data_IF_719006959606
#
_entry.id   IF_719006959606
#
_cell.length_a   1.000
_cell.length_b   1.000
_cell.length_c   1.000
_cell.angle_alpha   90.00
_cell.angle_beta   90.00
_cell.angle_gamma   90.00
#
_symmetry.space_group_name_H-M   'P 1'
#
loop_
_entity.id
_entity.type
_entity.pdbx_description
1 polymer ?
#
# COMPACT_ATOMS: atom_id res chain seq x y z
N UNK A 1 53.46 35.33 10.67
CA UNK A 1 52.44 35.32 9.54
C UNK A 1 52.03 33.93 9.49
N UNK A 2 50.60 33.63 10.20
CA UNK A 2 49.90 32.25 10.17
C UNK A 2 48.96 32.53 8.96
N UNK A 3 49.28 31.31 7.65
CA UNK A 3 48.05 31.58 6.56
C UNK A 3 47.18 30.61 7.11
N UNK A 4 45.84 31.37 7.11
CA UNK A 4 44.80 30.07 7.50
C UNK A 4 44.47 29.38 6.53
N UNK A 5 44.46 27.92 6.82
CA UNK A 5 43.56 27.59 5.48
C UNK A 5 42.02 27.85 5.14
N UNK A 6 41.88 27.70 3.85
CA UNK A 6 41.14 28.27 2.95
C UNK A 6 39.95 26.71 3.58
N UNK A 7 38.77 26.49 3.81
CA UNK A 7 38.20 25.72 3.88
C UNK A 7 37.92 25.27 2.57
N UNK A 8 37.52 23.95 2.23
CA UNK A 8 36.97 22.98 1.32
C UNK A 8 35.38 23.29 1.69
N UNK A 9 34.93 23.94 0.58
CA UNK A 9 33.61 23.51 0.66
C UNK A 9 32.89 22.83 -0.11
N UNK A 10 32.69 21.67 1.02
CA UNK A 10 32.10 20.21 0.57
C UNK A 10 30.52 20.97 0.62
N UNK A 11 30.23 21.38 -0.55
CA UNK A 11 28.87 21.08 -1.10
C UNK A 11 28.44 19.80 -1.67
N UNK A 12 28.96 18.83 -0.87
CA UNK A 12 28.23 17.40 -1.12
C UNK A 12 26.60 17.80 -1.19
N UNK A 13 26.53 16.79 -2.56
CA UNK A 13 24.95 16.28 -2.35
C UNK A 13 24.40 15.53 -1.87
N UNK A 14 23.91 15.68 -1.01
CA UNK A 14 22.75 15.35 0.03
C UNK A 14 21.91 14.83 -0.24
N UNK A 15 22.57 13.24 -0.86
CA UNK A 15 21.37 12.42 -1.00
C UNK A 15 20.81 12.00 0.53
N UNK A 16 19.51 11.80 0.26
CA UNK A 16 18.83 11.90 1.07
C UNK A 16 19.09 10.46 2.03
N UNK A 17 19.41 10.57 3.17
CA UNK A 17 20.08 9.63 4.02
C UNK A 17 18.87 8.33 4.66
N UNK A 18 19.34 7.30 4.69
CA UNK A 18 18.16 5.59 4.52
C UNK A 18 17.18 6.08 5.82
N UNK A 19 16.19 6.12 5.60
CA UNK A 19 15.01 5.96 6.40
C UNK A 19 15.15 5.01 7.51
N UNK A 20 15.61 3.97 7.00
CA UNK A 20 15.84 2.62 7.52
C UNK A 20 14.34 2.11 7.34
N UNK A 21 13.45 2.16 6.54
CA UNK A 21 12.48 1.86 6.20
C UNK A 21 12.60 0.63 5.42
N UNK A 22 12.00 -0.62 5.41
CA UNK A 22 11.83 -1.42 4.64
C UNK A 22 10.32 -1.77 4.05
N UNK A 23 10.48 -2.07 2.60
CA UNK A 23 9.40 -3.06 1.88
C UNK A 23 9.31 -4.09 1.98
N UNK A 24 8.10 -4.87 3.23
CA UNK A 24 8.75 -6.70 3.01
C UNK A 24 8.17 -7.22 1.43
N UNK A 25 7.12 -6.76 1.14
CA UNK A 25 6.42 -7.68 0.33
C UNK A 25 5.07 -6.78 -0.72
N UNK A 26 5.14 -7.14 -1.52
CA UNK A 26 3.95 -6.50 -2.31
C UNK A 26 3.60 -7.01 -3.60
N UNK A 27 2.53 -7.58 -4.03
CA UNK A 27 2.14 -8.52 -4.72
C UNK A 27 0.42 -7.98 -5.30
N UNK A 28 0.06 -8.35 -6.46
CA UNK A 28 -1.03 -8.62 -7.06
C UNK A 28 -1.78 -10.10 -7.44
N UNK A 29 -2.81 -10.54 -6.60
CA UNK A 29 -2.93 -11.64 -6.62
C UNK A 29 -4.39 -11.64 -6.58
N UNK A 30 -4.72 -13.52 -7.28
CA UNK A 30 -6.11 -13.13 -7.38
C UNK A 30 -6.65 -14.53 -5.90
N UNK A 31 -5.57 -14.76 -5.39
CA UNK A 31 -5.37 -15.66 -4.39
C UNK A 31 -6.40 -14.90 -3.07
N UNK A 32 -7.40 -15.30 -1.71
CA UNK A 32 -7.61 -14.34 -0.70
C UNK A 32 -6.48 -13.78 -0.30
N UNK A 33 -6.58 -12.42 0.57
CA UNK A 33 -5.40 -12.40 1.30
C UNK A 33 -5.58 -12.46 2.67
N UNK A 34 -6.70 -12.74 2.91
CA UNK A 34 -7.37 -12.98 4.65
C UNK A 34 -5.43 -13.87 5.51
N UNK A 35 -5.40 -14.92 4.45
CA UNK A 35 -4.84 -15.73 4.89
C UNK A 35 -3.11 -15.31 4.51
N UNK A 36 -2.44 -14.92 3.66
CA UNK A 36 -1.76 -14.05 3.98
C UNK A 36 -1.55 -13.40 4.59
N UNK A 37 -2.28 -12.50 4.78
CA UNK A 37 -2.18 -11.35 5.56
C UNK A 37 -1.62 -11.75 7.33
N UNK A 38 -3.01 -12.54 7.85
CA UNK A 38 -2.26 -13.50 8.89
C UNK A 38 -0.92 -13.82 8.77
N UNK A 39 -0.34 -14.58 7.92
CA UNK A 39 0.82 -15.03 7.65
C UNK A 39 2.01 -14.14 8.03
N UNK A 40 1.74 -12.72 7.33
CA UNK A 40 2.73 -11.75 6.88
C UNK A 40 2.82 -10.70 8.23
N UNK A 41 2.04 -10.92 9.04
CA UNK A 41 2.07 -10.06 10.69
C UNK A 41 3.49 -10.09 11.28
N UNK A 42 3.79 -11.20 11.41
CA UNK A 42 4.80 -11.39 12.25
C UNK A 42 6.31 -11.46 11.42
N UNK A 43 5.59 -11.50 10.03
CA UNK A 43 7.15 -10.69 9.33
C UNK A 43 7.30 -9.20 9.32
N UNK A 44 6.14 -8.44 9.45
CA UNK A 44 6.47 -7.09 9.52
C UNK A 44 7.15 -6.47 10.78
N UNK A 45 6.70 -7.19 12.10
CA UNK A 45 7.29 -6.90 12.78
C UNK A 45 8.89 -6.90 13.66
N UNK A 46 9.23 -6.37 14.04
CA UNK A 46 10.39 -6.54 15.18
C UNK A 46 9.99 -5.88 16.72
N UNK A 47 10.69 -6.78 17.19
CA UNK A 47 11.23 -6.23 18.54
C UNK A 47 11.28 -4.67 19.45
N UNK A 48 11.52 -4.15 18.65
CA UNK A 48 11.83 -2.27 18.20
C UNK A 48 10.04 -1.72 18.08
N UNK A 49 9.62 -2.62 17.74
CA UNK A 49 8.18 -2.20 16.94
C UNK A 49 6.60 -2.54 18.27
N UNK A 50 6.44 -1.05 18.23
CA UNK A 50 5.16 -0.93 19.47
C UNK A 50 3.64 -1.28 18.35
N UNK A 51 3.76 -0.89 17.18
CA UNK A 51 2.61 -1.01 16.70
C UNK A 51 2.45 -1.50 14.94
N UNK A 52 1.38 -1.78 14.89
CA UNK A 52 0.99 -2.51 13.73
C UNK A 52 -0.71 -2.39 13.21
N UNK A 53 -0.39 -1.20 12.08
CA UNK A 53 -1.59 -1.13 11.81
C UNK A 53 -1.94 -1.81 10.72
N UNK A 54 -3.19 -2.26 10.46
CA UNK A 54 -3.40 -2.68 9.16
C UNK A 54 -4.77 -2.00 8.59
N UNK A 55 -4.67 -2.28 7.33
CA UNK A 55 -5.99 -1.84 6.30
C UNK A 55 -6.37 -2.86 5.82
N UNK A 56 -7.41 -2.93 5.80
CA UNK A 56 -8.80 -4.11 4.61
C UNK A 56 -9.37 -3.11 3.94
N UNK A 57 -9.24 -3.16 2.66
CA UNK A 57 -10.72 -2.49 1.97
C UNK A 57 -11.25 -3.71 1.58
N UNK A 58 -12.51 -3.85 2.12
CA UNK A 58 -13.64 -4.79 1.86
C UNK A 58 -14.52 -4.55 1.06
N UNK A 59 -14.61 -5.71 0.09
CA UNK A 59 -15.79 -5.55 -0.52
C UNK A 59 -17.68 -5.51 0.12
N UNK A 60 -18.29 -4.15 -0.51
CA UNK A 60 -19.36 -4.08 0.47
C UNK A 60 -20.38 -4.10 -0.89
N UNK A 61 -21.68 -4.43 0.16
CA UNK A 61 -22.99 -4.59 -1.01
C UNK A 61 -23.68 -3.36 -1.52
N UNK A 62 -22.80 -2.36 -1.53
CA UNK A 62 -23.16 -0.91 -1.96
C UNK A 62 -22.16 -0.06 -1.98
N UNK A 63 -22.39 0.75 -3.42
CA UNK A 63 -20.96 2.10 -3.84
C UNK A 63 -22.13 2.84 -4.78
N UNK A 64 -21.55 3.89 -4.25
CA UNK A 64 -22.53 5.04 -4.86
C UNK A 64 -23.75 4.86 -4.72
N UNK A 65 -24.42 4.20 -3.64
CA UNK A 65 -25.88 4.49 -3.60
C UNK A 65 -26.09 3.52 -4.56
N UNK A 66 -25.67 2.48 -5.38
CA UNK A 66 -25.97 1.47 -5.53
C UNK A 66 -25.94 0.02 -4.66
N UNK A 67 -26.61 -0.79 -5.59
CA UNK A 67 -26.96 -2.14 -4.54
C UNK A 67 -25.57 -2.87 -5.33
N UNK A 68 -24.55 -3.63 -5.14
CA UNK A 68 -23.73 -4.28 -5.58
C UNK A 68 -23.89 -5.80 -5.15
N UNK A 69 -23.99 -6.83 -6.56
CA UNK A 69 -23.97 -8.17 -6.39
C UNK A 69 -22.85 -9.09 -5.98
N UNK A 70 -21.90 -8.23 -7.30
CA UNK A 70 -20.57 -8.98 -7.03
C UNK A 70 -19.36 -7.74 -7.60
N UNK A 71 -18.59 -8.65 -7.95
CA UNK A 71 -17.09 -7.73 -8.07
C UNK A 71 -16.00 -8.49 -8.46
N UNK A 72 -15.55 -8.11 -9.55
CA UNK A 72 -13.99 -8.38 -9.80
C UNK A 72 -13.35 -6.87 -10.53
N UNK A 73 -11.89 -7.79 -10.08
CA UNK A 73 -10.57 -7.30 -10.50
C UNK A 73 -10.20 -7.27 -11.70
N UNK A 74 -9.38 -6.68 -12.23
CA UNK A 74 -8.70 -6.51 -13.54
C UNK A 74 -7.40 -5.59 -13.68
N UNK A 75 -6.02 -6.08 -13.37
CA UNK A 75 -5.35 -5.61 -13.50
C UNK A 75 -4.35 -5.12 -14.73
N UNK A 76 -3.66 -4.03 -15.08
CA UNK A 76 -2.91 -3.98 -16.32
C UNK A 76 -1.32 -4.56 -15.67
N UNK A 77 -0.96 -5.48 -17.08
CA UNK A 77 0.27 -6.29 -16.66
C UNK A 77 1.55 -5.91 -15.93
N UNK A 78 1.73 -4.29 -16.27
CA UNK A 78 2.79 -3.40 -15.02
C UNK A 78 1.97 -3.00 -13.62
N UNK A 79 0.82 -3.90 -13.06
CA UNK A 79 0.05 -3.34 -11.91
C UNK A 79 0.95 -3.57 -10.47
N UNK A 80 2.11 -4.77 -10.98
CA UNK A 80 2.89 -5.54 -9.99
C UNK A 80 4.06 -4.52 -9.87
N UNK A 81 4.30 -3.70 -10.64
CA UNK A 81 5.59 -2.79 -10.81
C UNK A 81 4.90 -1.32 -10.20
N UNK A 82 3.78 -0.74 -10.47
CA UNK A 82 3.32 -0.05 -10.14
C UNK A 82 3.44 -0.46 -8.08
N UNK A 83 2.67 -0.75 -8.18
CA UNK A 83 2.32 -1.15 -6.32
C UNK A 83 3.65 -1.28 -5.67
N UNK A 84 4.45 -1.96 -6.43
CA UNK A 84 5.84 -1.66 -5.38
C UNK A 84 6.26 -0.40 -5.33
N UNK A 85 6.48 -0.06 -6.51
CA UNK A 85 7.08 1.35 -6.73
C UNK A 85 6.13 2.92 -5.50
N UNK A 86 4.82 2.36 -5.67
CA UNK A 86 4.11 3.21 -4.60
C UNK A 86 4.63 2.87 -3.68
N UNK A 87 4.60 1.91 -2.90
CA UNK A 87 4.72 1.55 -1.48
C UNK A 87 6.07 2.09 -1.39
N UNK A 88 6.95 1.50 -2.07
CA UNK A 88 8.57 2.05 -2.00
C UNK A 88 8.53 3.54 -1.49
N UNK A 89 8.03 4.20 -2.50
CA UNK A 89 7.54 5.78 -2.18
C UNK A 89 7.37 6.30 -1.01
N UNK A 90 6.52 5.34 0.12
CA UNK A 90 6.15 5.88 1.48
C UNK A 90 7.32 5.18 2.40
N UNK A 91 8.31 4.41 1.63
CA UNK A 91 9.15 3.68 2.78
C UNK A 91 10.63 5.14 2.77
N UNK A 92 10.70 5.67 1.43
CA UNK A 92 11.59 6.60 1.37
C UNK A 92 11.20 7.54 2.09
N UNK A 93 10.12 8.15 2.17
CA UNK A 93 9.70 9.27 2.80
C UNK A 93 9.23 9.32 4.11
N UNK A 94 9.02 7.95 4.91
CA UNK A 94 8.89 8.07 6.09
C UNK A 94 9.89 6.96 6.83
N UNK A 95 10.64 7.30 8.13
CA UNK A 95 11.42 6.72 8.56
C UNK A 95 11.11 5.91 9.98
N UNK A 96 11.88 4.56 10.00
CA UNK A 96 11.56 3.26 10.55
C UNK A 96 10.03 2.62 10.03
N UNK A 97 9.50 2.41 9.17
CA UNK A 97 8.18 1.40 8.93
C UNK A 97 9.16 0.46 8.12
N UNK A 98 7.83 -0.54 8.37
CA UNK A 98 8.13 -2.25 7.54
C UNK A 98 6.53 -2.30 7.32
N UNK A 99 6.52 -2.33 5.69
CA UNK A 99 5.57 -2.38 4.71
C UNK A 99 5.29 -3.38 4.22
N UNK A 100 3.62 -4.03 4.01
CA UNK A 100 3.53 -5.08 3.21
C UNK A 100 2.50 -4.76 2.87
N UNK A 101 2.22 -5.04 1.27
CA UNK A 101 0.65 -4.53 0.92
C UNK A 101 0.64 -5.04 -0.42
N UNK A 102 -0.81 -6.17 -0.48
CA UNK A 102 -1.29 -7.14 -1.59
C UNK A 102 -2.64 -6.08 -1.90
N UNK A 103 -2.46 -6.16 -3.29
CA UNK A 103 -4.24 -6.05 -3.97
C UNK A 103 -4.72 -7.20 -4.70
N UNK A 104 -5.85 -7.99 -4.31
CA UNK A 104 -6.22 -8.87 -5.28
C UNK A 104 -7.21 -8.61 -6.29
N UNK A 105 -6.74 -9.52 -7.40
CA UNK A 105 -7.45 -9.59 -8.50
C UNK A 105 -8.62 -10.46 -9.02
N UNK A 106 -9.12 -10.33 -9.90
CA UNK A 106 -10.70 -11.44 -10.03
C UNK A 106 -11.83 -11.52 -9.51
N UNK A 107 -12.71 -12.55 -9.26
CA UNK A 107 -13.90 -12.27 -8.36
C UNK A 107 -13.63 -12.23 -6.96
N UNK A 108 -14.35 -11.33 -6.40
CA UNK A 108 -14.17 -11.27 -4.83
C UNK A 108 -15.53 -10.72 -4.31
N UNK A 109 -15.93 -11.65 -3.64
CA UNK A 109 -17.10 -11.90 -2.47
C UNK A 109 -17.26 -10.76 -1.60
N UNK A 110 -18.95 -10.19 -1.33
CA UNK A 110 -18.68 -9.14 -0.37
C UNK A 110 -18.55 -9.81 1.08
N UNK A 111 -17.61 -8.81 1.72
CA UNK A 111 -17.19 -9.19 2.64
C UNK A 111 -15.06 -9.62 2.66
N UNK A 112 -15.15 -10.22 1.54
CA UNK A 112 -13.82 -10.21 1.39
C UNK A 112 -12.71 -9.13 1.29
N UNK A 113 -11.46 -9.46 1.30
CA UNK A 113 -10.42 -7.69 1.13
C UNK A 113 -10.38 -7.70 -0.03
N UNK A 114 -10.28 -7.06 -0.71
CA UNK A 114 -9.32 -6.52 -2.36
C UNK A 114 -7.73 -5.96 -1.83
N UNK A 115 -8.06 -5.10 -0.90
CA UNK A 115 -6.39 -4.54 -0.24
C UNK A 115 -6.44 -4.92 0.55
N UNK A 116 -4.91 -5.60 1.24
CA UNK A 116 -4.64 -5.56 2.67
C UNK A 116 -3.16 -4.82 2.74
N UNK A 117 -3.01 -3.49 3.62
CA UNK A 117 -1.99 -2.73 4.02
C UNK A 117 -1.28 -3.42 5.15
N UNK A 118 0.07 -3.77 5.53
CA UNK A 118 0.83 -3.62 7.07
C UNK A 118 1.33 -2.62 6.85
N UNK A 119 1.15 -2.30 8.50
CA UNK A 119 2.21 -0.87 8.56
C UNK A 119 2.74 -1.17 10.03
N UNK A 120 4.13 -1.47 10.29
CA UNK A 120 4.43 -1.34 11.64
C UNK A 120 5.52 -0.07 11.89
N UNK A 121 5.22 0.20 13.12
CA UNK A 121 6.23 1.19 13.31
C UNK A 121 6.63 1.14 14.84
N UNK A 122 7.95 1.89 15.44
CA UNK A 122 7.92 2.18 16.60
C UNK A 122 6.49 2.16 17.26
N UNK A 123 6.06 3.39 16.83
CA UNK A 123 4.89 4.20 17.70
C UNK A 123 3.78 4.45 16.64
N UNK A 124 2.19 4.33 16.86
CA UNK A 124 1.04 4.10 16.14
C UNK A 124 0.97 5.34 15.17
N UNK A 125 1.53 6.50 15.56
CA UNK A 125 1.22 7.52 14.96
C UNK A 125 1.85 7.93 13.47
N UNK A 126 3.29 7.29 13.38
CA UNK A 126 3.83 6.63 12.14
C UNK A 126 3.15 5.88 11.15
N UNK A 127 2.90 4.52 11.89
CA UNK A 127 2.17 3.24 11.37
C UNK A 127 0.60 3.61 11.14
N UNK A 128 0.16 4.37 11.54
CA UNK A 128 -1.03 4.82 10.86
C UNK A 128 -0.77 5.93 9.43
N UNK A 129 0.30 6.82 9.99
CA UNK A 129 0.46 7.77 8.67
C UNK A 129 1.25 6.90 6.89
N UNK A 130 1.92 5.97 7.71
CA UNK A 130 2.47 5.33 6.79
C UNK A 130 1.39 4.30 6.07
N UNK A 131 0.33 3.63 6.59
CA UNK A 131 -0.72 2.83 5.91
C UNK A 131 -1.52 3.51 5.31
N UNK A 132 -2.22 4.53 5.80
CA UNK A 132 -3.16 5.71 5.03
C UNK A 132 -1.79 6.07 3.33
N UNK A 133 -0.88 6.18 4.06
CA UNK A 133 0.04 6.68 2.48
C UNK A 133 -0.32 5.87 1.72
N UNK A 134 0.13 4.51 1.96
CA UNK A 134 0.20 3.06 0.83
C UNK A 134 -1.33 3.42 0.33
N UNK A 135 -1.87 3.13 1.36
CA UNK A 135 -3.71 2.94 0.80
C UNK A 135 -4.38 3.89 -0.19
N UNK A 136 -3.71 5.11 -0.13
CA UNK A 136 -4.39 5.83 -0.71
C UNK A 136 -3.13 6.23 -1.97
N UNK A 137 -2.21 5.55 -2.09
CA UNK A 137 -1.45 6.13 -3.31
C UNK A 137 -1.81 4.60 -4.26
N UNK A 138 -2.04 3.36 -3.18
CA UNK A 138 -2.30 2.88 -4.10
C UNK A 138 -4.02 2.62 -4.99
N UNK A 139 -4.09 3.30 -4.60
CA UNK A 139 -5.66 3.40 -5.05
C UNK A 139 -5.87 4.64 -6.16
N UNK A 140 -5.13 5.89 -6.22
CA UNK A 140 -5.25 6.82 -6.80
C UNK A 140 -3.87 6.14 -8.28
N UNK A 141 -2.98 5.53 -8.11
CA UNK A 141 -1.68 5.45 -8.76
C UNK A 141 -1.59 3.97 -9.50
N UNK A 142 -2.65 2.92 -8.99
CA UNK A 142 -1.72 1.57 -9.23
C UNK A 142 -3.12 1.14 -10.47
N UNK A 143 -2.43 0.73 -11.31
CA UNK A 143 -3.51 0.47 -13.00
C UNK A 143 -4.41 -0.63 -12.26
N UNK A 144 -5.55 -0.92 -11.53
CA UNK A 144 -6.62 -1.55 -11.34
C UNK A 144 -7.82 -1.15 -11.73
N UNK A 145 -8.70 -1.89 -12.24
CA UNK A 145 -10.08 -1.98 -12.83
C UNK A 145 -10.94 -2.56 -11.85
N UNK A 146 -11.65 -2.24 -11.36
CA UNK A 146 -13.42 -2.62 -10.80
C UNK A 146 -14.31 -2.79 -11.58
N UNK A 147 -14.78 -3.95 -11.99
CA UNK A 147 -16.21 -4.13 -12.33
C UNK A 147 -17.07 -4.45 -11.27
N UNK A 148 -18.54 -3.80 -11.22
CA UNK A 148 -19.29 -4.24 -10.18
C UNK A 148 -20.65 -4.92 -11.23
N UNK A 149 -21.05 -6.16 -10.43
CA UNK A 149 -22.84 -6.26 -10.88
C UNK A 149 -23.02 -5.78 -10.02
N UNK A 150 -24.34 -4.68 -10.68
CA UNK A 150 -25.36 -4.29 -9.71
C UNK A 150 -26.88 -5.48 -9.60
N UNK A 151 -27.33 -4.99 -8.88
CA UNK A 151 -28.32 -5.72 -8.34
C UNK A 151 -29.48 -6.19 -9.17
N UNK A 152 -30.08 -5.02 -10.28
CA UNK A 152 -30.30 -4.85 -11.41
C UNK A 152 -30.22 -5.35 -12.29
N UNK A 153 -29.01 -6.33 -12.26
CA UNK A 153 -28.45 -7.00 -13.61
C UNK A 153 -27.71 -6.19 -14.47
N UNK A 154 -27.11 -5.10 -14.09
CA UNK A 154 -26.60 -3.87 -15.04
C UNK A 154 -25.20 -3.98 -14.56
N UNK A 155 -23.88 -3.25 -15.43
CA UNK A 155 -22.76 -3.52 -14.60
C UNK A 155 -21.94 -2.18 -14.83
N UNK A 156 -20.99 -1.88 -13.64
CA UNK A 156 -20.30 -0.77 -13.21
C UNK A 156 -19.02 -1.11 -13.69
N UNK A 157 -18.11 -0.31 -14.11
CA UNK A 157 -16.76 0.07 -14.46
C UNK A 157 -16.31 0.92 -13.67
N UNK A 158 -15.30 0.56 -12.58
CA UNK A 158 -14.87 1.55 -11.65
C UNK A 158 -13.02 1.47 -11.83
N UNK A 159 -13.02 2.63 -12.38
CA UNK A 159 -11.06 3.02 -12.25
C UNK A 159 -10.47 3.76 -11.58
N UNK A 160 -9.04 4.10 -11.72
CA UNK A 160 -8.56 4.80 -10.72
C UNK A 160 -8.44 6.64 -10.75
N UNK A 161 -9.53 7.26 -11.66
CA UNK A 161 -9.94 8.08 -12.10
C UNK A 161 -11.00 8.65 -11.34
N UNK A 162 -11.82 7.97 -10.56
CA UNK A 162 -13.36 7.78 -10.32
C UNK A 162 -13.07 8.30 -8.90
#
# INVERSE_FOLDING_TARGET
MTTKPQGLDHSGAHGAEPTGSVVMFTDITEEALEPLANAAKAQVMTEAMGALVVFDGIVRNHDHGSAVRGLSYSAHTQAKEYIARVVQSVADELEGVRLWAVHRVGPIAIGESALTVLAAAAHRGRAFEACEAVADRVKAQVPIWKEQELTDGSTEWVGIDT
#
